data_IF_218523744797
#
_entry.id   IF_218523744797
#
_cell.length_a   1.000
_cell.length_b   1.000
_cell.length_c   1.000
_cell.angle_alpha   90.00
_cell.angle_beta   90.00
_cell.angle_gamma   90.00
#
_symmetry.space_group_name_H-M   'P 1'
#
loop_
_entity.id
_entity.type
_entity.pdbx_description
1 polymer ?
#
# COMPACT_ATOMS: atom_id res chain seq x y z
N UNK A 1 9.01 -23.37 8.20
CA UNK A 1 8.78 -23.45 6.99
C UNK A 1 9.64 -22.82 5.87
N UNK A 2 9.73 -22.76 4.60
CA UNK A 2 9.92 -22.24 3.76
C UNK A 2 7.95 -22.07 2.58
N UNK A 3 8.31 -20.97 1.78
CA UNK A 3 7.55 -20.66 1.03
C UNK A 3 8.16 -20.02 -0.76
N UNK A 4 7.31 -20.28 -1.59
CA UNK A 4 7.96 -19.69 -2.72
C UNK A 4 7.63 -18.51 -3.22
N UNK A 5 8.44 -17.29 -3.62
CA UNK A 5 8.58 -16.22 -3.88
C UNK A 5 7.63 -16.10 -5.01
N UNK A 6 6.62 -15.34 -5.27
CA UNK A 6 5.67 -15.39 -5.97
C UNK A 6 6.85 -15.31 -7.45
N UNK A 7 7.10 -13.79 -7.20
CA UNK A 7 7.76 -13.90 -8.95
C UNK A 7 8.92 -14.03 -9.13
N UNK A 8 9.54 -14.92 -8.30
CA UNK A 8 10.76 -15.71 -8.83
C UNK A 8 10.89 -17.06 -8.96
N UNK A 9 9.85 -17.92 -7.55
CA UNK A 9 9.68 -19.08 -7.47
C UNK A 9 10.53 -19.44 -6.30
N UNK A 10 11.78 -18.92 -5.82
CA UNK A 10 12.80 -19.17 -5.15
C UNK A 10 12.18 -18.84 -3.41
N UNK A 11 12.60 -20.46 -3.14
CA UNK A 11 12.13 -20.29 -1.62
C UNK A 11 12.84 -19.51 -0.65
N UNK A 12 11.46 -18.59 0.23
CA UNK A 12 11.99 -17.91 1.31
C UNK A 12 11.59 -18.64 2.75
N UNK A 13 12.11 -18.15 3.51
CA UNK A 13 12.27 -18.83 5.17
C UNK A 13 11.19 -16.95 5.40
N UNK A 14 10.76 -17.17 6.67
CA UNK A 14 9.89 -16.31 7.49
C UNK A 14 10.69 -14.76 7.14
N UNK A 15 11.94 -15.01 7.95
CA UNK A 15 13.00 -13.48 8.05
C UNK A 15 13.61 -13.31 6.36
N UNK A 16 13.29 -13.98 5.43
CA UNK A 16 13.48 -13.35 4.07
C UNK A 16 12.43 -12.87 2.91
N UNK A 17 11.42 -13.43 4.09
CA UNK A 17 10.12 -13.12 3.24
C UNK A 17 9.09 -11.56 3.37
N UNK A 18 8.65 -10.61 2.62
CA UNK A 18 8.10 -10.04 2.55
C UNK A 18 6.47 -9.92 1.93
N UNK A 19 5.73 -9.52 2.90
CA UNK A 19 4.18 -9.17 2.01
C UNK A 19 4.15 -8.12 1.21
N UNK A 20 3.75 -8.60 -0.01
CA UNK A 20 3.34 -7.28 -0.66
C UNK A 20 1.98 -7.62 -1.49
N UNK A 21 1.58 -5.89 -1.74
CA UNK A 21 0.13 -6.18 -2.73
C UNK A 21 0.74 -6.12 -4.08
N UNK A 22 0.09 -7.29 -4.47
CA UNK A 22 0.42 -7.70 -5.80
C UNK A 22 -0.92 -6.54 -6.89
N UNK A 23 -2.15 -6.18 -6.48
CA UNK A 23 -2.83 -5.40 -7.58
C UNK A 23 -4.34 -5.27 -6.52
N UNK A 24 -4.82 -3.93 -6.23
CA UNK A 24 -4.30 -2.74 -6.20
C UNK A 24 -3.27 -2.57 -5.16
N UNK A 25 -2.13 -1.42 -5.22
CA UNK A 25 -1.41 -1.10 -4.29
C UNK A 25 -2.09 -0.74 -3.17
N UNK A 26 -1.33 -0.27 -2.09
CA UNK A 26 -1.52 0.34 -0.61
C UNK A 26 -2.21 1.63 -1.08
N UNK A 27 -1.84 2.42 -1.82
CA UNK A 27 -2.10 3.77 -2.00
C UNK A 27 -3.36 3.58 -2.73
N UNK A 28 -3.68 2.93 -3.98
CA UNK A 28 -4.85 2.99 -4.95
C UNK A 28 -6.06 2.25 -3.40
N UNK A 29 -5.88 1.19 -2.76
CA UNK A 29 -6.74 1.01 -1.76
C UNK A 29 -7.01 2.23 -0.50
N UNK A 30 -6.20 2.93 -0.37
CA UNK A 30 -6.72 4.17 0.51
C UNK A 30 -7.39 4.85 -0.28
N UNK A 31 -7.36 5.27 -1.33
CA UNK A 31 -7.98 6.45 -2.74
C UNK A 31 -9.04 5.97 -2.34
N UNK A 32 -9.04 4.20 -2.60
CA UNK A 32 -10.88 3.99 -2.90
C UNK A 32 -11.63 4.26 -1.68
N UNK A 33 -11.05 3.90 -0.30
CA UNK A 33 -11.75 3.97 0.50
C UNK A 33 -12.00 5.54 0.89
N UNK A 34 -11.16 6.09 1.00
CA UNK A 34 -11.57 7.71 0.67
C UNK A 34 -12.52 7.97 -0.49
N UNK A 35 -12.58 7.82 -1.87
CA UNK A 35 -13.55 8.01 -2.54
C UNK A 35 -14.97 7.79 -2.20
N UNK A 36 -15.38 5.84 -1.73
CA UNK A 36 -16.29 5.61 -1.12
C UNK A 36 -17.22 6.39 -0.14
N UNK A 37 -16.28 7.11 0.86
CA UNK A 37 -16.71 7.60 1.73
C UNK A 37 -17.07 9.24 1.41
N UNK A 38 -16.76 10.23 -0.52
CA UNK A 38 -17.08 11.17 -0.51
C UNK A 38 -15.51 12.05 -0.13
N UNK A 39 -14.72 11.39 0.59
CA UNK A 39 -13.13 12.41 0.94
C UNK A 39 -12.35 12.48 -0.06
N UNK A 40 -12.78 12.31 -1.25
CA UNK A 40 -11.86 12.58 -2.49
C UNK A 40 -11.08 13.86 -2.28
N UNK A 41 -11.46 15.08 -2.41
CA UNK A 41 -11.01 16.20 -1.87
C UNK A 41 -10.03 15.97 -0.51
N UNK A 42 -10.84 15.80 0.62
CA UNK A 42 -10.17 15.98 2.00
C UNK A 42 -10.36 14.90 2.84
N UNK A 43 -9.79 14.42 3.70
CA UNK A 43 -9.83 13.70 4.93
C UNK A 43 -10.68 14.44 6.18
N UNK A 44 -12.16 14.44 6.28
CA UNK A 44 -12.44 15.05 7.52
C UNK A 44 -11.45 15.47 8.97
N UNK A 45 -11.92 16.21 9.95
CA UNK A 45 -10.83 16.71 10.68
C UNK A 45 -11.10 15.65 11.94
N UNK A 46 -10.61 15.31 12.74
CA UNK A 46 -10.28 13.86 13.53
C UNK A 46 -10.96 12.75 13.19
N UNK A 47 -10.63 12.29 11.90
CA UNK A 47 -10.54 10.97 11.59
C UNK A 47 -9.47 10.44 11.52
N UNK A 48 -8.30 10.84 11.37
CA UNK A 48 -6.69 10.96 11.32
C UNK A 48 -6.17 12.05 12.67
N UNK A 49 -5.10 11.22 13.41
CA UNK A 49 -4.77 12.13 14.47
C UNK A 49 -3.99 13.47 13.50
N UNK A 50 -4.16 14.58 14.08
CA UNK A 50 -3.33 15.93 14.01
C UNK A 50 -1.55 15.66 14.62
N UNK A 51 -0.32 15.91 13.63
CA UNK A 51 0.75 16.10 13.77
C UNK A 51 1.15 16.25 15.20
N UNK A 52 1.86 15.50 16.07
CA UNK A 52 2.79 15.72 17.23
C UNK A 52 3.86 15.44 17.76
N UNK A 53 4.74 16.06 18.38
CA UNK A 53 6.32 16.12 18.30
C UNK A 53 6.21 14.51 19.26
N UNK A 54 7.45 13.91 17.84
CA UNK A 54 7.47 12.33 18.48
C UNK A 54 7.01 11.70 17.09
N UNK A 55 5.87 11.96 16.90
CA UNK A 55 4.97 11.29 16.07
C UNK A 55 5.58 10.90 14.44
N UNK A 56 5.55 9.54 14.37
CA UNK A 56 6.20 9.32 12.84
C UNK A 56 5.05 8.61 12.29
N UNK A 57 4.04 8.22 12.86
CA UNK A 57 2.97 7.50 11.83
C UNK A 57 1.36 8.30 12.41
N UNK A 58 0.92 8.56 11.28
CA UNK A 58 -0.52 8.86 11.76
C UNK A 58 -1.07 7.40 11.94
N UNK A 59 -2.18 8.36 12.50
CA UNK A 59 -3.22 6.98 13.24
C UNK A 59 -4.57 6.85 13.50
N UNK A 60 -5.48 6.33 13.12
CA UNK A 60 -7.39 6.82 13.00
C UNK A 60 -7.26 6.77 14.49
N UNK A 61 -8.21 8.22 14.98
CA UNK A 61 -8.26 8.31 16.58
C UNK A 61 -10.23 8.05 16.54
N UNK A 62 -10.92 7.63 15.28
CA UNK A 62 -12.28 6.91 15.10
C UNK A 62 -11.69 5.57 14.82
N UNK A 63 -11.97 4.97 15.91
CA UNK A 63 -11.94 3.45 15.92
C UNK A 63 -13.13 2.72 14.91
N UNK A 64 -14.68 3.19 14.54
CA UNK A 64 -15.49 3.32 13.89
C UNK A 64 -14.95 2.86 12.23
N UNK A 65 -13.53 4.08 11.65
CA UNK A 65 -13.15 4.55 10.75
C UNK A 65 -11.80 3.24 10.23
N UNK A 66 -11.44 2.98 11.58
CA UNK A 66 -10.48 1.97 11.21
C UNK A 66 -10.64 1.09 11.40
N UNK A 67 -11.58 0.50 11.94
CA UNK A 67 -12.56 -0.65 11.85
C UNK A 67 -12.82 -1.35 10.28
N UNK A 68 -13.47 -0.19 9.71
CA UNK A 68 -14.32 -0.09 8.53
C UNK A 68 -13.07 0.19 7.48
N UNK A 69 -11.86 1.07 7.59
CA UNK A 69 -10.64 0.83 6.74
C UNK A 69 -10.30 -0.72 6.62
N UNK A 70 -10.29 -1.55 7.79
CA UNK A 70 -9.58 -2.72 7.54
C UNK A 70 -10.28 -4.01 6.98
N UNK A 71 -11.76 -3.74 7.15
CA UNK A 71 -12.79 -4.17 6.68
C UNK A 71 -12.94 -4.55 4.69
N UNK A 72 -12.51 -2.99 4.96
CA UNK A 72 -12.23 -2.76 3.29
C UNK A 72 -11.09 -2.80 2.78
N UNK A 73 -10.22 -3.06 3.34
CA UNK A 73 -8.35 -3.23 2.70
C UNK A 73 -8.70 -4.62 2.44
N UNK A 74 -9.46 -5.82 3.68
CA UNK A 74 -9.80 -7.20 3.59
C UNK A 74 -9.84 -7.46 2.27
N UNK A 75 -11.20 -6.66 1.89
CA UNK A 75 -11.83 -7.43 0.71
C UNK A 75 -11.16 -7.06 -0.59
N UNK A 76 -10.55 -5.54 -0.86
CA UNK A 76 -9.70 -4.89 -1.64
C UNK A 76 -8.03 -6.05 -2.07
N UNK A 77 -7.88 -6.41 -0.93
CA UNK A 77 -6.34 -6.49 -0.75
C UNK A 77 -6.04 -7.81 -1.07
N UNK A 78 -5.17 -8.04 -3.00
CA UNK A 78 -4.88 -9.15 -3.19
C UNK A 78 -3.02 -9.14 -2.52
N UNK A 79 -2.60 -10.12 -1.86
CA UNK A 79 -1.21 -10.24 -1.39
C UNK A 79 -0.36 -11.07 -1.79
N UNK A 80 0.85 -11.11 -1.76
CA UNK A 80 1.37 -12.28 -1.91
C UNK A 80 2.93 -11.92 -1.42
N UNK A 81 3.64 -12.94 -1.36
CA UNK A 81 5.29 -13.34 -0.76
C UNK A 81 6.24 -13.23 -1.88
N UNK A 82 6.60 -12.25 -1.43
CA UNK A 82 8.37 -11.77 -2.51
C UNK A 82 9.61 -12.37 -1.56
N UNK A 83 10.74 -12.59 -1.99
CA UNK A 83 12.01 -12.37 -1.28
C UNK A 83 12.20 -10.77 -1.20
N UNK A 84 13.16 -10.53 -0.26
CA UNK A 84 13.42 -9.63 0.32
C UNK A 84 14.06 -8.83 -1.12
N UNK A 85 14.66 -9.24 -1.76
CA UNK A 85 15.61 -8.69 -2.98
C UNK A 85 14.45 -8.14 -4.16
N UNK A 86 13.32 -8.97 -3.83
CA UNK A 86 12.43 -9.11 -5.46
C UNK A 86 11.39 -7.75 -4.84
N UNK A 87 11.10 -7.61 -3.68
CA UNK A 87 10.15 -6.72 -3.26
C UNK A 87 10.72 -5.13 -3.47
N UNK A 88 12.14 -5.02 -3.11
CA UNK A 88 12.51 -4.03 -3.21
C UNK A 88 12.74 -3.40 -5.03
N UNK A 89 12.90 -4.48 -5.62
CA UNK A 89 13.28 -4.42 -7.03
C UNK A 89 11.81 -3.71 -7.30
N UNK A 90 10.45 -4.19 -7.03
CA UNK A 90 8.98 -3.89 -7.55
C UNK A 90 8.90 -2.59 -7.02
N UNK A 91 9.76 -2.24 -5.25
CA UNK A 91 9.64 -0.65 -4.94
C UNK A 91 10.44 0.27 -6.08
N UNK A 92 11.27 -0.20 -6.64
CA UNK A 92 11.86 0.90 -7.14
C UNK A 92 11.07 1.13 -8.27
N UNK A 93 10.26 0.10 -9.17
CA UNK A 93 9.79 0.30 -10.11
C UNK A 93 8.40 0.70 -9.78
N UNK A 94 7.78 0.77 -9.37
CA UNK A 94 6.37 1.85 -8.65
C UNK A 94 7.03 2.91 -8.85
N UNK A 95 8.33 3.79 -8.41
CA UNK A 95 8.65 5.07 -8.48
C UNK A 95 8.71 5.83 -10.07
N UNK A 96 8.79 5.09 -11.11
CA UNK A 96 9.45 5.63 -12.41
C UNK A 96 9.09 4.89 -13.70
N UNK A 97 7.69 5.49 -14.00
CA UNK A 97 7.34 5.18 -15.47
C UNK A 97 8.53 5.14 -16.17
N UNK A 98 8.88 4.33 -16.97
CA UNK A 98 9.54 4.10 -18.12
C UNK A 98 9.15 5.60 -19.17
N UNK A 99 9.65 6.30 -18.96
CA UNK A 99 9.02 7.30 -20.24
C UNK A 99 10.02 6.92 -21.28
N UNK A 100 10.03 6.45 -22.13
CA UNK A 100 10.34 5.86 -23.66
C UNK A 100 10.48 7.27 -24.78
N UNK A 101 9.56 7.75 -24.73
CA UNK A 101 9.10 8.95 -25.66
C UNK A 101 8.20 9.55 -25.38
N UNK A 102 8.57 10.57 -24.67
CA UNK A 102 7.64 11.96 -23.87
C UNK A 102 7.20 13.12 -25.39
N UNK A 103 5.51 13.18 -25.12
CA UNK A 103 4.71 13.98 -26.44
C UNK A 103 5.15 15.26 -25.30
N UNK A 104 5.45 16.35 -25.86
CA UNK A 104 5.01 17.82 -24.82
C UNK A 104 4.31 18.43 -26.10
N UNK A 105 3.00 18.88 -25.11
CA UNK A 105 2.51 19.75 -26.07
C UNK A 105 2.77 21.49 -26.34
N UNK A 106 2.29 21.65 -27.23
CA UNK A 106 2.92 23.33 -26.94
C UNK A 106 1.51 24.29 -26.49
#
# INVERSE_FOLDING_TARGET
>A
GLVACELTGVMVSIDDAHLDHAWPNFSHIVSGFRAARGWSSDIPDGIVSAPADGQTTPTFVDKAVADAFRDYHHNQAMLRILSKSANLQTASQARRPKIARPVRLA
#
